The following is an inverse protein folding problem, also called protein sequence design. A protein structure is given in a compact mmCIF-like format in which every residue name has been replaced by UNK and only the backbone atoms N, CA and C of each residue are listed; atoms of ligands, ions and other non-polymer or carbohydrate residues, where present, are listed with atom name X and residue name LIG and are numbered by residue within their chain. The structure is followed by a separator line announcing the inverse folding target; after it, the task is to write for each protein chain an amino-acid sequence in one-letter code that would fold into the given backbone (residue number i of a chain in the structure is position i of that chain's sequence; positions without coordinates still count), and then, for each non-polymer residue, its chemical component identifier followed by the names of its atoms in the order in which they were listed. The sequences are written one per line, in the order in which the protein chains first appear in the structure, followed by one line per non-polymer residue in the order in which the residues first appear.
data_IF_583514521714
#
_entry.id   IF_583514521714
#
_cell.length_a   1.000
_cell.length_b   1.000
_cell.length_c   1.000
_cell.angle_alpha   90.00
_cell.angle_beta   90.00
_cell.angle_gamma   90.00
#
_symmetry.space_group_name_H-M   'P 1'
#
loop_
_entity.id
_entity.type
_entity.pdbx_description
1 polymer ?
#
# COMPACT_ATOMS: atom_id res chain seq x y z
N UNK A 1 -29.37 61.49 26.15
CA UNK A 1 -28.62 61.42 25.24
C UNK A 1 -28.52 60.26 24.23
N UNK A 2 -29.53 59.66 23.47
CA UNK A 2 -29.34 60.44 21.82
C UNK A 2 -28.56 59.72 21.01
N UNK A 3 -29.05 58.25 20.49
CA UNK A 3 -28.82 57.63 19.75
C UNK A 3 -28.73 58.19 18.65
N UNK A 4 -28.09 58.18 17.50
CA UNK A 4 -27.58 59.12 16.10
C UNK A 4 -27.88 57.84 15.30
N UNK A 5 -28.95 57.52 14.34
CA UNK A 5 -29.52 57.21 13.11
C UNK A 5 -28.19 57.52 12.22
N UNK A 6 -28.25 56.09 11.63
CA UNK A 6 -27.71 56.09 10.37
C UNK A 6 -28.66 56.03 8.86
N UNK A 7 -28.75 56.44 8.31
CA UNK A 7 -29.82 56.18 6.81
C UNK A 7 -28.98 55.42 6.15
N UNK A 8 -30.74 55.16 5.22
CA UNK A 8 -30.72 54.40 4.35
C UNK A 8 -29.51 54.88 3.35
N UNK A 9 -29.25 53.35 2.56
CA UNK A 9 -28.26 53.25 1.49
C UNK A 9 -29.05 51.80 0.37
N UNK A 10 -29.42 53.16 -0.69
CA UNK A 10 -29.82 51.62 -1.85
C UNK A 10 -30.14 50.35 -2.12
N UNK A 11 -30.90 49.92 -2.42
CA UNK A 11 -31.10 49.00 -3.02
C UNK A 11 -30.80 48.60 -4.71
N UNK A 12 -29.68 47.97 -5.03
CA UNK A 12 -29.74 48.34 -6.66
C UNK A 12 -29.44 46.76 -6.81
N UNK A 13 -30.35 46.44 -7.95
CA UNK A 13 -30.06 45.02 -8.02
C UNK A 13 -29.50 45.64 -9.12
N UNK A 14 -28.31 44.05 -9.48
CA UNK A 14 -27.43 44.38 -10.77
C UNK A 14 -27.28 42.69 -11.17
N UNK A 15 -27.35 42.36 -12.28
CA UNK A 15 -27.45 41.07 -12.84
C UNK A 15 -26.84 40.00 -12.26
N UNK A 16 -27.86 38.92 -13.13
CA UNK A 16 -26.49 37.66 -13.12
C UNK A 16 -25.50 37.26 -13.77
N UNK A 17 -24.44 37.46 -13.16
CA UNK A 17 -23.20 37.30 -14.35
C UNK A 17 -22.40 35.99 -13.83
N UNK A 18 -22.85 34.92 -14.24
CA UNK A 18 -21.17 34.07 -14.54
C UNK A 18 -20.42 33.60 -13.91
N UNK A 19 -20.85 32.99 -12.98
CA UNK A 19 -19.68 32.69 -12.46
C UNK A 19 -18.53 30.92 -12.79
N UNK A 20 -17.92 31.71 -13.42
CA UNK A 20 -16.90 30.47 -13.63
C UNK A 20 -15.19 30.60 -12.65
N UNK A 21 -16.12 29.93 -11.57
CA UNK A 21 -14.61 30.33 -10.43
C UNK A 21 -13.92 29.43 -10.41
N UNK A 22 -12.66 29.88 -10.99
CA UNK A 22 -11.27 29.01 -11.39
C UNK A 22 -10.83 29.00 -9.79
N UNK A 23 -10.97 27.80 -9.19
CA UNK A 23 -10.28 27.64 -7.95
C UNK A 23 -8.92 27.72 -8.03
N UNK A 24 -8.55 29.02 -6.90
CA UNK A 24 -7.44 29.95 -6.65
C UNK A 24 -6.56 28.14 -5.97
N UNK A 25 -5.07 28.55 -7.29
CA UNK A 25 -4.49 27.18 -7.04
C UNK A 25 -3.44 27.08 -5.60
N UNK A 26 -3.84 26.70 -4.88
CA UNK A 26 -3.48 26.62 -3.71
C UNK A 26 -1.57 26.86 -3.83
N UNK A 27 -0.87 27.44 -2.93
CA UNK A 27 0.54 27.62 -3.08
C UNK A 27 1.38 27.01 -2.31
N UNK A 28 1.37 25.37 -2.97
CA UNK A 28 2.09 24.33 -2.05
C UNK A 28 2.95 23.68 -3.05
N UNK A 29 4.00 22.91 -3.02
CA UNK A 29 4.44 21.74 -3.84
C UNK A 29 3.25 20.54 -3.49
N UNK A 30 2.72 20.40 -4.35
CA UNK A 30 2.04 19.03 -4.38
C UNK A 30 2.36 17.94 -3.61
N UNK A 31 1.33 17.05 -3.35
CA UNK A 31 1.67 16.14 -2.57
C UNK A 31 2.85 15.12 -3.33
N UNK A 32 3.62 14.25 -2.23
CA UNK A 32 4.35 13.22 -3.39
C UNK A 32 3.80 12.12 -4.49
N UNK A 33 2.27 12.51 -4.51
CA UNK A 33 1.34 11.31 -4.99
C UNK A 33 0.27 11.98 -5.83
N UNK A 34 -0.22 11.43 -6.67
CA UNK A 34 -1.03 11.36 -7.86
C UNK A 34 -2.45 10.39 -8.15
N UNK A 35 -3.92 11.09 -8.27
CA UNK A 35 -4.82 10.20 -8.05
C UNK A 35 -5.22 9.75 -9.41
N UNK A 36 -5.64 8.34 -9.77
CA UNK A 36 -6.52 8.10 -10.83
C UNK A 36 -7.79 7.82 -10.37
N UNK A 37 -8.67 8.49 -11.02
CA UNK A 37 -9.85 7.99 -11.00
C UNK A 37 -10.62 7.17 -11.39
N UNK A 38 -11.00 6.00 -9.83
CA UNK A 38 -11.14 5.03 -10.07
C UNK A 38 -12.45 4.21 -11.05
N UNK A 39 -12.82 4.93 -11.19
CA UNK A 39 -14.54 5.15 -12.47
C UNK A 39 -13.42 5.40 -14.27
N UNK A 40 -12.61 5.82 -14.04
CA UNK A 40 -11.80 6.09 -15.32
C UNK A 40 -11.16 4.73 -15.61
N UNK A 41 -10.31 4.49 -14.32
CA UNK A 41 -9.64 3.13 -14.58
C UNK A 41 -9.58 1.76 -15.34
N UNK A 42 -10.60 1.60 -15.17
CA UNK A 42 -11.27 0.49 -15.80
C UNK A 42 -11.92 0.85 -17.68
N UNK A 43 -12.35 2.03 -17.87
CA UNK A 43 -12.62 2.07 -19.39
C UNK A 43 -11.38 2.56 -20.00
N UNK A 44 -9.83 3.14 -19.55
CA UNK A 44 -8.97 2.79 -20.22
C UNK A 44 -8.50 1.53 -20.90
N UNK A 45 -9.21 0.39 -20.36
CA UNK A 45 -8.87 -0.72 -20.68
C UNK A 45 -9.90 -1.29 -21.28
N UNK A 46 -10.76 -0.52 -21.91
CA UNK A 46 -12.01 -0.42 -22.98
C UNK A 46 -11.98 -0.18 -24.05
N UNK A 47 -11.38 1.27 -23.91
CA UNK A 47 -11.18 2.18 -25.20
C UNK A 47 -10.01 1.76 -26.24
N UNK A 48 -10.64 1.81 -27.53
CA UNK A 48 -9.66 1.42 -28.71
C UNK A 48 -8.12 2.41 -28.88
N UNK A 49 -7.03 1.28 -29.08
CA UNK A 49 -5.64 2.18 -28.99
C UNK A 49 -4.91 1.27 -29.56
N UNK A 50 -4.05 1.67 -30.29
CA UNK A 50 -2.65 1.07 -30.70
C UNK A 50 -2.13 0.27 -30.31
N UNK A 51 -1.87 0.84 -29.15
CA UNK A 51 -0.75 0.00 -28.16
C UNK A 51 -1.81 0.11 -26.29
N UNK A 52 -2.17 -0.68 -25.92
CA UNK A 52 -2.54 -0.29 -24.57
C UNK A 52 -1.55 -0.05 -23.50
N UNK A 53 -0.24 -0.67 -23.64
CA UNK A 53 0.73 -0.42 -22.63
C UNK A 53 1.62 0.78 -22.45
N UNK A 54 1.39 0.93 -23.62
CA UNK A 54 1.64 2.85 -24.17
C UNK A 54 0.68 3.90 -23.72
N UNK A 55 -0.12 3.57 -23.75
CA UNK A 55 -1.66 4.09 -24.09
C UNK A 55 -1.78 4.65 -22.53
N UNK A 56 -1.35 3.63 -21.49
CA UNK A 56 -1.75 3.70 -20.07
C UNK A 56 -0.77 3.88 -19.56
N UNK A 57 0.86 3.91 -20.10
CA UNK A 57 1.80 4.41 -19.23
C UNK A 57 2.00 6.02 -19.50
N UNK A 58 1.10 5.95 -20.76
CA UNK A 58 1.60 7.50 -20.93
C UNK A 58 0.23 8.49 -20.03
N UNK A 59 -0.46 8.08 -19.87
CA UNK A 59 -1.86 8.54 -19.10
C UNK A 59 -0.69 8.79 -17.40
N UNK A 60 -0.42 7.59 -16.71
CA UNK A 60 0.15 7.58 -15.68
C UNK A 60 1.19 8.91 -15.66
N UNK A 61 2.17 8.32 -16.65
CA UNK A 61 3.12 9.47 -16.61
C UNK A 61 2.50 11.18 -16.57
N UNK A 62 1.54 11.44 -17.35
CA UNK A 62 1.06 12.87 -17.54
C UNK A 62 0.76 13.32 -16.22
N UNK A 63 -0.13 12.63 -15.62
CA UNK A 63 -0.69 12.69 -14.15
C UNK A 63 0.12 13.07 -13.15
N UNK A 64 1.22 12.11 -13.17
CA UNK A 64 2.49 12.20 -12.23
C UNK A 64 3.17 13.48 -12.86
N UNK A 65 2.74 13.93 -14.01
CA UNK A 65 3.52 15.48 -14.06
C UNK A 65 2.50 16.85 -13.72
N UNK A 66 1.12 16.45 -13.14
CA UNK A 66 0.37 17.50 -12.32
C UNK A 66 0.38 18.19 -11.07
N UNK A 67 -0.13 19.25 -10.53
CA UNK A 67 0.14 19.71 -9.52
C UNK A 67 -0.82 19.44 -8.31
N UNK A 68 -0.80 20.11 -7.38
CA UNK A 68 -1.71 19.84 -6.48
C UNK A 68 -3.30 19.82 -6.51
N UNK A 69 -3.38 20.36 -7.61
CA UNK A 69 -5.32 20.28 -8.21
C UNK A 69 -5.34 18.68 -9.09
N UNK A 70 -4.01 17.88 -8.71
CA UNK A 70 -4.18 16.74 -10.32
C UNK A 70 -4.67 17.21 -11.79
N UNK A 71 -5.10 18.16 -12.20
CA UNK A 71 -5.28 18.44 -13.15
C UNK A 71 -4.41 19.27 -14.50
N UNK A 72 -3.19 19.85 -14.22
CA UNK A 72 -2.52 20.81 -15.20
C UNK A 72 -1.25 20.10 -15.30
N UNK A 73 -0.73 19.54 -16.24
CA UNK A 73 0.55 19.18 -16.76
C UNK A 73 1.03 19.70 -17.64
N UNK A 74 2.71 20.29 -17.66
CA UNK A 74 3.80 20.44 -18.61
C UNK A 74 4.23 19.12 -19.02
N UNK A 75 4.39 17.78 -18.52
CA UNK A 75 4.51 16.80 -19.03
C UNK A 75 4.61 16.28 -20.32
N UNK A 76 5.22 15.80 -21.18
CA UNK A 76 4.97 15.55 -22.36
C UNK A 76 5.72 14.26 -23.08
N UNK A 77 5.60 13.93 -24.14
CA UNK A 77 6.43 12.99 -24.89
C UNK A 77 7.92 12.80 -23.93
N UNK A 78 8.44 13.96 -23.98
CA UNK A 78 10.15 13.73 -23.31
C UNK A 78 9.83 13.36 -21.88
N UNK A 79 8.73 13.37 -20.91
CA UNK A 79 8.85 13.01 -19.83
C UNK A 79 8.75 11.21 -19.92
N UNK A 80 7.82 10.86 -20.72
CA UNK A 80 7.70 9.52 -21.21
C UNK A 80 8.70 8.89 -21.62
N UNK A 81 9.71 9.64 -22.23
CA UNK A 81 11.39 8.95 -22.93
C UNK A 81 12.33 9.46 -21.35
N UNK A 82 11.87 10.20 -20.72
CA UNK A 82 13.04 9.85 -20.04
C UNK A 82 12.73 9.29 -18.62
N UNK A 83 11.65 9.27 -17.82
CA UNK A 83 10.98 8.64 -16.97
C UNK A 83 11.00 6.77 -17.24
N UNK A 84 10.05 6.64 -18.12
CA UNK A 84 9.76 5.23 -18.72
C UNK A 84 10.24 4.45 -19.52
N UNK A 85 11.43 5.04 -20.79
CA UNK A 85 12.05 5.14 -21.60
C UNK A 85 11.37 4.88 -22.65
N UNK A 86 9.92 5.52 -22.84
CA UNK A 86 9.36 5.48 -24.37
C UNK A 86 9.70 6.20 -25.25
N UNK A 87 10.26 5.62 -26.51
CA UNK A 87 10.62 6.42 -27.26
C UNK A 87 9.71 7.61 -27.88
N UNK A 88 9.96 8.87 -28.23
CA UNK A 88 9.00 9.91 -28.38
C UNK A 88 8.29 9.59 -29.82
N UNK A 89 7.97 9.15 -30.78
CA UNK A 89 7.16 8.98 -31.80
C UNK A 89 6.20 8.07 -31.23
N UNK A 90 5.79 6.89 -30.28
CA UNK A 90 5.22 6.27 -29.36
C UNK A 90 4.20 6.80 -28.19
N UNK A 91 5.33 7.80 -27.74
CA UNK A 91 4.69 8.71 -26.62
C UNK A 91 4.42 10.19 -26.86
N UNK A 92 4.23 10.56 -28.31
CA UNK A 92 3.38 11.42 -28.90
C UNK A 92 2.24 10.55 -29.19
N UNK A 93 2.23 9.45 -29.60
CA UNK A 93 0.76 8.76 -30.89
C UNK A 93 0.22 8.19 -29.49
N UNK A 94 0.65 7.59 -28.15
CA UNK A 94 -0.17 7.32 -27.39
C UNK A 94 -1.48 8.80 -26.70
N UNK A 95 -0.24 9.75 -26.32
CA UNK A 95 -1.11 10.96 -26.14
C UNK A 95 -1.72 11.97 -26.54
N UNK A 96 -1.57 11.83 -27.71
CA UNK A 96 -2.62 11.78 -29.01
C UNK A 96 -4.20 10.91 -28.91
N UNK A 97 -3.72 9.89 -28.86
CA UNK A 97 -5.32 8.44 -28.33
C UNK A 97 -5.69 9.52 -27.16
N UNK A 98 -5.40 9.74 -25.95
CA UNK A 98 -5.44 10.17 -25.05
C UNK A 98 -6.00 11.40 -24.98
N UNK A 99 -6.00 12.42 -26.08
CA UNK A 99 -6.90 13.89 -26.34
C UNK A 99 -7.88 13.24 -27.35
N UNK A 100 -7.84 12.49 -28.17
CA UNK A 100 -8.72 12.07 -29.28
C UNK A 100 -10.30 11.21 -28.06
N UNK A 101 -9.91 10.63 -27.07
CA UNK A 101 -10.59 10.04 -26.42
C UNK A 101 -10.75 10.84 -25.17
N UNK A 102 -10.75 12.05 -25.21
CA UNK A 102 -10.80 13.18 -24.07
C UNK A 102 -10.93 13.28 -23.15
N UNK A 103 -9.94 11.95 -22.63
CA UNK A 103 -9.14 11.38 -21.53
C UNK A 103 -8.60 12.47 -20.96
N UNK A 104 -7.78 13.56 -21.74
CA UNK A 104 -6.78 15.36 -21.24
C UNK A 104 -7.43 15.59 -22.84
N UNK A 105 -7.18 17.08 -22.36
CA UNK A 105 -7.80 17.89 -23.13
C UNK A 105 -5.95 18.96 -23.87
N UNK A 106 -5.95 19.55 -24.40
CA UNK A 106 -4.84 20.23 -24.67
C UNK A 106 -5.15 21.90 -24.33
N UNK A 107 -4.59 22.72 -23.20
CA UNK A 107 -4.71 24.02 -22.97
C UNK A 107 -4.55 25.22 -23.98
N UNK A 108 -5.25 26.01 -24.20
CA UNK A 108 -5.08 27.19 -24.85
C UNK A 108 -3.27 27.48 -25.15
N UNK A 109 -2.61 27.44 -23.93
CA UNK A 109 -1.85 27.74 -23.81
C UNK A 109 -0.31 26.94 -24.61
N UNK A 110 -0.99 25.95 -24.69
CA UNK A 110 -0.50 24.67 -25.41
C UNK A 110 0.28 24.65 -26.71
N UNK A 111 1.50 24.84 -26.67
CA UNK A 111 2.16 24.83 -28.19
C UNK A 111 2.72 23.87 -28.56
N UNK A 112 3.42 23.74 -29.88
CA UNK A 112 4.16 22.52 -30.32
C UNK A 112 5.61 22.30 -29.56
N UNK A 113 6.00 23.33 -28.91
CA UNK A 113 7.42 23.09 -28.17
C UNK A 113 7.74 23.17 -26.93
N UNK A 114 6.09 23.45 -26.03
CA UNK A 114 5.80 23.66 -24.74
C UNK A 114 4.48 23.32 -24.72
N UNK A 115 4.12 22.27 -25.24
CA UNK A 115 3.12 21.14 -25.09
C UNK A 115 2.35 20.96 -23.38
N UNK A 116 1.11 21.63 -23.31
CA UNK A 116 0.37 21.71 -21.99
C UNK A 116 -0.92 20.88 -22.13
N UNK A 117 -1.37 19.86 -20.99
CA UNK A 117 -2.69 19.25 -21.16
C UNK A 117 -3.33 19.65 -19.77
N UNK A 118 -4.42 19.50 -20.04
CA UNK A 118 -5.49 19.54 -18.70
C UNK A 118 -6.28 18.02 -18.55
N UNK A 119 -5.98 17.36 -16.98
CA UNK A 119 -7.01 15.83 -16.49
C UNK A 119 -8.26 17.19 -16.61
N UNK A 120 -9.73 16.18 -16.52
CA UNK A 120 -10.60 16.74 -15.91
C UNK A 120 -10.36 16.10 -14.09
N UNK A 121 -11.29 17.81 -13.71
CA UNK A 121 -11.39 17.50 -12.10
C UNK A 121 -11.33 16.35 -11.61
N UNK A 122 -11.08 15.79 -10.49
CA UNK A 122 -11.83 14.83 -9.94
C UNK A 122 -12.79 15.29 -9.46
N UNK A 123 -13.55 14.34 -9.40
CA UNK A 123 -15.18 14.43 -8.06
C UNK A 123 -14.71 14.70 -6.47
N UNK A 124 -15.25 15.64 -5.75
CA UNK A 124 -15.15 15.63 -4.51
C UNK A 124 -15.25 14.43 -3.79
N UNK A 125 -16.59 13.59 -4.13
CA UNK A 125 -16.80 12.40 -3.43
C UNK A 125 -16.44 10.82 -4.49
N UNK A 126 -15.43 11.11 -5.37
CA UNK A 126 -14.54 10.40 -6.00
C UNK A 126 -13.63 9.42 -4.58
N UNK A 127 -13.64 7.92 -4.57
CA UNK A 127 -12.52 7.24 -4.06
C UNK A 127 -11.62 6.92 -5.03
N UNK A 128 -10.50 7.78 -5.68
CA UNK A 128 -9.30 7.85 -6.41
C UNK A 128 -8.22 6.57 -5.80
N UNK A 129 -7.58 5.94 -6.63
CA UNK A 129 -6.58 5.32 -6.75
C UNK A 129 -5.60 5.91 -6.54
N UNK A 130 -4.72 6.03 -5.44
CA UNK A 130 -3.71 6.94 -4.64
C UNK A 130 -2.31 6.04 -5.47
N UNK A 131 -1.22 6.85 -6.37
CA UNK A 131 -0.38 6.58 -6.61
C UNK A 131 1.19 7.18 -6.50
N UNK A 132 2.11 6.80 -5.68
CA UNK A 132 3.09 7.60 -5.79
C UNK A 132 3.67 8.30 -7.11
N UNK A 133 4.36 9.52 -7.16
CA UNK A 133 5.08 10.16 -7.78
C UNK A 133 6.75 9.27 -8.17
N UNK A 134 6.75 8.72 -7.57
CA UNK A 134 8.23 7.83 -7.37
C UNK A 134 8.28 6.41 -8.30
N UNK A 135 6.75 6.04 -8.53
CA UNK A 135 6.58 4.83 -9.38
C UNK A 135 6.74 5.40 -10.77
N UNK A 136 6.93 6.76 -10.99
CA UNK A 136 7.06 7.39 -12.27
C UNK A 136 8.77 8.17 -12.10
N UNK A 137 8.79 8.79 -11.45
CA UNK A 137 10.15 9.17 -11.19
C UNK A 137 11.82 8.34 -10.79
N UNK A 138 11.03 7.61 -10.10
CA UNK A 138 12.08 6.44 -9.45
C UNK A 138 12.52 6.87 -8.03
N UNK A 139 13.11 5.82 -7.27
CA UNK A 139 13.73 6.55 -6.05
C UNK A 139 14.76 6.89 -6.14
N UNK A 140 15.76 8.02 -5.65
CA UNK A 140 16.90 8.47 -6.05
C UNK A 140 17.74 7.93 -7.19
N UNK A 141 18.38 7.24 -7.66
CA UNK A 141 19.55 6.65 -8.74
C UNK A 141 18.53 5.25 -9.32
N UNK A 142 17.62 4.76 -8.59
CA UNK A 142 16.88 3.25 -9.07
C UNK A 142 16.11 3.64 -10.33
N UNK A 143 15.94 2.97 -11.18
CA UNK A 143 15.52 2.99 -12.49
C UNK A 143 13.91 2.50 -11.90
N UNK A 144 12.96 3.73 -12.27
CA UNK A 144 11.74 3.74 -12.20
C UNK A 144 10.83 2.40 -11.86
N UNK A 145 10.01 2.09 -11.21
CA UNK A 145 9.37 0.70 -11.07
C UNK A 145 8.25 0.56 -12.55
N UNK A 146 7.44 1.91 -12.95
CA UNK A 146 6.79 2.07 -14.01
C UNK A 146 7.59 1.97 -15.34
N UNK A 147 9.19 2.17 -15.67
CA UNK A 147 9.65 2.07 -16.47
C UNK A 147 9.93 0.19 -16.42
N UNK A 148 10.57 -0.49 -15.55
CA UNK A 148 10.30 -1.61 -15.15
C UNK A 148 9.43 -2.43 -15.65
N UNK A 149 8.21 -2.06 -15.03
CA UNK A 149 7.14 -2.84 -15.58
C UNK A 149 7.02 -2.73 -17.59
N UNK A 150 7.38 -1.56 -17.72
CA UNK A 150 6.99 -1.22 -19.27
C UNK A 150 7.81 -2.18 -20.31
N UNK A 151 8.82 -2.57 -19.31
CA UNK A 151 9.83 -3.14 -20.02
C UNK A 151 9.56 -4.53 -20.46
N UNK A 152 8.53 -5.17 -19.27
CA UNK A 152 8.18 -6.70 -19.55
C UNK A 152 7.23 -6.35 -20.58
N UNK A 153 6.57 -5.63 -20.84
CA UNK A 153 5.41 -6.21 -22.05
C UNK A 153 4.42 -6.22 -22.35
N UNK A 154 4.09 -6.89 -21.30
CA UNK A 154 3.11 -7.10 -20.51
C UNK A 154 2.03 -5.59 -19.90
N UNK A 155 1.10 -5.29 -20.45
CA UNK A 155 0.11 -4.50 -20.57
C UNK A 155 -1.08 -5.10 -19.28
N UNK A 156 -1.07 -6.30 -18.78
CA UNK A 156 -2.11 -6.26 -17.79
C UNK A 156 -1.16 -6.66 -16.35
N UNK A 157 0.17 -7.24 -16.62
CA UNK A 157 1.26 -6.75 -15.24
C UNK A 157 0.66 -4.82 -14.69
N UNK A 158 1.34 -3.96 -15.42
CA UNK A 158 0.34 -2.41 -15.84
C UNK A 158 -0.56 -2.70 -14.66
N UNK A 159 -1.30 -3.14 -15.58
CA UNK A 159 -2.93 -3.24 -15.01
C UNK A 159 -2.73 -3.44 -13.39
N UNK A 160 -2.35 -4.78 -13.04
CA UNK A 160 -2.16 -5.29 -11.48
C UNK A 160 -1.51 -4.17 -10.73
N UNK A 161 -0.26 -3.76 -11.20
CA UNK A 161 0.58 -3.26 -10.27
C UNK A 161 -1.03 -1.76 -9.65
N UNK A 162 -1.22 -1.27 -10.68
CA UNK A 162 -2.25 0.02 -10.04
C UNK A 162 -3.51 -0.89 -9.50
N UNK A 163 -4.28 -1.53 -10.16
CA UNK A 163 -5.34 -2.40 -9.41
C UNK A 163 -4.79 -2.79 -7.49
N UNK A 164 -3.26 -3.30 -7.46
CA UNK A 164 -3.00 -3.12 -6.26
C UNK A 164 -2.88 -2.04 -5.32
N UNK A 165 -2.28 -0.89 -5.97
CA UNK A 165 -2.23 0.30 -5.01
C UNK A 165 -4.06 1.03 -4.97
N UNK A 166 -4.63 0.25 -5.94
CA UNK A 166 -6.17 0.58 -5.80
C UNK A 166 -7.17 -0.08 -4.18
N UNK A 167 -5.83 -1.37 -3.86
CA UNK A 167 -6.60 -2.19 -2.96
C UNK A 167 -6.06 -1.94 -1.56
N UNK A 168 -5.07 -0.99 -1.63
CA UNK A 168 -4.81 -0.73 -0.16
C UNK A 168 -5.66 -0.22 0.36
N UNK A 169 -5.79 -0.62 2.06
CA UNK A 169 -6.41 0.20 3.10
C UNK A 169 -5.40 0.79 4.11
N UNK A 170 -6.09 1.63 4.63
CA UNK A 170 -5.41 2.75 5.55
C UNK A 170 -5.51 2.23 6.71
N UNK A 171 -5.46 0.60 7.13
CA UNK A 171 -5.15 0.13 8.84
C UNK A 171 -3.63 0.30 8.87
N UNK A 172 -3.16 -0.58 10.01
CA UNK A 172 -1.98 -0.55 10.52
C UNK A 172 -1.07 -1.23 9.65
N UNK A 173 -1.22 -1.93 8.68
CA UNK A 173 -0.35 -2.99 7.52
C UNK A 173 -0.23 -2.25 6.74
N UNK A 174 -1.24 -0.94 6.21
CA UNK A 174 -1.24 -0.29 5.14
C UNK A 174 -0.32 -1.11 3.77
N UNK A 175 -1.15 -2.31 3.47
CA UNK A 175 -1.38 -3.05 2.65
C UNK A 175 -2.27 -3.35 2.05
N UNK A 176 -2.24 -4.01 1.10
CA UNK A 176 -3.28 -5.00 0.23
C UNK A 176 -4.31 -5.98 1.12
N UNK A 177 -5.64 -5.96 1.60
CA UNK A 177 -6.28 -6.99 2.61
C UNK A 177 -6.18 -8.38 2.43
N UNK A 178 -5.69 -9.35 3.60
CA UNK A 178 -5.44 -10.48 3.29
C UNK A 178 -6.68 -10.88 2.49
N UNK A 179 -7.67 -10.82 2.92
CA UNK A 179 -9.28 -11.06 2.23
C UNK A 179 -8.65 -11.36 0.53
N UNK A 180 -7.76 -10.29 -0.07
CA UNK A 180 -7.39 -9.79 -1.38
C UNK A 180 -6.52 -10.36 -2.31
N UNK A 181 -5.35 -10.38 -1.23
CA UNK A 181 -3.44 -11.04 -1.59
C UNK A 181 -3.34 -11.11 -0.22
N UNK A 182 -2.53 -12.54 -0.36
CA UNK A 182 -1.74 -12.86 1.13
C UNK A 182 -0.75 -14.10 0.94
N UNK A 183 -0.07 -14.30 1.70
CA UNK A 183 0.84 -15.48 2.13
C UNK A 183 0.27 -16.13 3.12
N UNK A 184 0.22 -17.44 3.41
CA UNK A 184 -0.70 -18.01 4.29
C UNK A 184 0.41 -18.84 4.60
N UNK A 185 0.21 -19.32 6.27
CA UNK A 185 0.97 -20.33 7.15
C UNK A 185 1.23 -21.76 6.21
N UNK A 186 2.01 -22.67 6.12
CA UNK A 186 1.71 -23.95 5.92
C UNK A 186 0.77 -24.46 5.94
N UNK A 187 0.07 -25.30 5.09
CA UNK A 187 -1.56 -25.91 5.72
C UNK A 187 -1.22 -26.97 6.78
N UNK A 188 0.18 -27.76 6.67
CA UNK A 188 0.24 -28.66 7.85
C UNK A 188 0.85 -28.10 9.49
N UNK A 189 0.60 -27.02 9.02
CA UNK A 189 1.60 -26.04 10.41
C UNK A 189 1.04 -24.64 11.12
N UNK A 190 -0.64 -25.24 11.58
CA UNK A 190 -1.04 -23.59 12.07
C UNK A 190 -0.32 -23.58 13.36
N UNK A 191 -1.19 -22.30 14.05
CA UNK A 191 -0.06 -21.87 15.21
C UNK A 191 -0.30 -22.70 16.40
N UNK A 192 0.37 -23.15 16.67
CA UNK A 192 0.67 -24.32 18.21
C UNK A 192 1.39 -23.98 19.61
N UNK A 193 0.39 -23.91 20.04
CA UNK A 193 0.74 -23.34 21.70
C UNK A 193 1.91 -24.53 22.30
N UNK A 194 3.24 -23.68 22.32
CA UNK A 194 4.22 -24.62 23.01
C UNK A 194 3.95 -24.79 24.34
N UNK A 195 3.81 -24.02 25.42
CA UNK A 195 3.42 -24.33 26.45
C UNK A 195 2.48 -22.72 27.07
N UNK A 196 2.04 -23.21 28.14
CA UNK A 196 1.63 -22.24 29.59
C UNK A 196 3.17 -22.06 30.67
N UNK A 197 3.02 -20.08 30.62
CA UNK A 197 3.65 -19.98 31.71
C UNK A 197 2.90 -18.58 32.44
N UNK A 198 2.40 -18.93 33.98
CA UNK A 198 1.20 -18.66 34.60
C UNK A 198 -0.46 -17.45 33.59
N UNK A 199 0.12 -16.75 33.66
CA UNK A 199 -0.94 -15.72 32.57
C UNK A 199 -0.87 -15.62 31.42
N UNK A 200 0.25 -16.44 30.99
CA UNK A 200 0.75 -16.16 29.26
C UNK A 200 0.93 -17.40 28.43
N UNK A 201 0.41 -17.50 27.30
CA UNK A 201 0.71 -18.87 26.35
C UNK A 201 1.88 -18.35 25.69
N UNK A 202 2.61 -19.21 25.12
CA UNK A 202 3.79 -18.91 24.12
C UNK A 202 3.22 -19.82 22.82
N UNK A 203 3.28 -19.15 21.74
CA UNK A 203 2.78 -19.41 20.19
C UNK A 203 4.04 -20.04 19.62
N UNK A 204 3.83 -20.97 18.67
CA UNK A 204 4.87 -21.11 17.51
C UNK A 204 3.97 -20.85 16.29
N UNK A 205 5.03 -20.07 15.51
CA UNK A 205 4.68 -19.99 13.87
C UNK A 205 5.22 -20.27 12.99
N UNK A 206 4.93 -20.77 11.71
CA UNK A 206 5.99 -20.88 10.85
C UNK A 206 5.05 -20.01 9.89
N UNK A 207 5.94 -19.38 8.85
CA UNK A 207 5.58 -18.05 7.54
C UNK A 207 6.12 -19.12 6.82
N UNK A 208 4.89 -19.76 6.19
CA UNK A 208 4.59 -20.41 4.93
C UNK A 208 5.04 -19.48 3.53
N UNK A 209 4.69 -20.07 2.66
CA UNK A 209 5.24 -19.24 0.78
C UNK A 209 3.69 -19.66 0.23
N UNK A 210 3.15 -20.20 0.60
CA UNK A 210 1.44 -20.45 0.30
C UNK A 210 0.87 -19.36 -0.29
N UNK A 211 0.23 -18.98 -1.42
CA UNK A 211 0.00 -17.29 -1.59
C UNK A 211 -1.37 -17.73 -1.88
N UNK A 212 -2.64 -17.25 -1.61
CA UNK A 212 -3.93 -16.68 -1.74
C UNK A 212 -4.31 -15.21 -2.55
N UNK A 213 -4.88 -15.67 -3.54
CA UNK A 213 -5.88 -14.08 -3.92
C UNK A 213 -7.32 -14.28 -4.40
N UNK A 214 -8.41 -13.68 -4.02
CA UNK A 214 -9.76 -13.54 -3.99
C UNK A 214 -9.91 -12.06 -4.55
N UNK A 215 -11.10 -12.04 -5.34
CA UNK A 215 -12.05 -10.89 -5.35
C UNK A 215 -12.04 -10.59 -6.74
N UNK A 216 -13.25 -9.22 -7.18
CA UNK A 216 -12.84 -9.41 -8.75
C UNK A 216 -12.44 -8.82 -9.22
N UNK A 217 -11.10 -8.33 -8.61
CA UNK A 217 -9.79 -7.60 -9.17
C UNK A 217 -8.86 -8.43 -10.05
N UNK A 218 -8.84 -9.86 -9.28
CA UNK A 218 -8.15 -11.07 -10.16
C UNK A 218 -8.73 -11.72 -11.34
N UNK A 219 -10.49 -11.48 -11.76
CA UNK A 219 -10.80 -11.67 -12.65
C UNK A 219 -10.21 -11.33 -14.42
N UNK A 220 -9.68 -10.59 -14.24
CA UNK A 220 -9.29 -9.37 -15.65
C UNK A 220 -7.52 -10.04 -15.98
N UNK A 221 -7.24 -10.61 -14.81
CA UNK A 221 -5.42 -11.20 -15.11
C UNK A 221 -5.96 -13.07 -15.46
N UNK A 222 -6.60 -13.46 -15.05
CA UNK A 222 -7.13 -15.12 -15.72
C UNK A 222 -7.51 -15.29 -16.89
N UNK A 223 -6.99 -16.39 -17.21
CA UNK A 223 -7.87 -16.85 -18.40
C UNK A 223 -8.97 -17.69 -18.34
N UNK A 224 -9.12 -17.78 -19.46
CA UNK A 224 -10.62 -18.98 -19.30
C UNK A 224 -10.28 -20.23 -19.77
N UNK A 225 -9.93 -21.32 -18.53
CA UNK A 225 -9.67 -22.46 -18.53
C UNK A 225 -10.26 -23.51 -17.96
N UNK A 226 -10.47 -24.66 -18.49
CA UNK A 226 -11.07 -25.70 -17.37
C UNK A 226 -10.76 -26.29 -16.54
N UNK A 227 -9.18 -26.31 -16.37
CA UNK A 227 -8.33 -26.10 -15.16
C UNK A 227 -7.96 -24.73 -14.55
N UNK A 228 -8.38 -24.98 -12.85
CA UNK A 228 -7.91 -23.90 -12.14
C UNK A 228 -6.54 -23.49 -12.12
N UNK A 229 -5.87 -24.25 -12.06
CA UNK A 229 -3.80 -24.12 -11.77
C UNK A 229 -3.57 -23.24 -13.64
N UNK A 230 -4.23 -23.69 -14.55
CA UNK A 230 -4.01 -22.98 -15.65
C UNK A 230 -4.51 -21.49 -15.96
N UNK A 231 -5.87 -21.68 -15.19
CA UNK A 231 -6.74 -20.06 -15.44
C UNK A 231 -5.91 -19.09 -14.41
N UNK A 232 -5.58 -19.46 -13.30
CA UNK A 232 -4.29 -18.68 -12.44
C UNK A 232 -3.32 -18.97 -13.00
N UNK A 233 -2.34 -19.48 -13.73
CA UNK A 233 -1.10 -18.88 -14.16
C UNK A 233 -0.66 -17.81 -14.75
N UNK A 234 -1.50 -16.75 -15.60
CA UNK A 234 -0.63 -15.85 -15.80
C UNK A 234 -1.41 -14.71 -14.64
N UNK A 235 -2.04 -14.82 -13.70
CA UNK A 235 -1.92 -14.05 -12.68
C UNK A 235 -0.74 -14.05 -11.69
N UNK A 236 -0.47 -15.90 -11.01
CA UNK A 236 0.45 -15.59 -10.28
C UNK A 236 2.32 -15.63 -10.87
N UNK A 237 1.73 -15.70 -12.31
CA UNK A 237 3.31 -15.08 -13.06
C UNK A 237 3.65 -13.73 -13.10
N UNK A 238 2.40 -12.72 -13.00
CA UNK A 238 2.59 -11.17 -12.74
C UNK A 238 3.12 -10.88 -11.37
N UNK A 239 2.20 -11.37 -10.49
CA UNK A 239 2.81 -11.66 -8.92
C UNK A 239 3.85 -12.13 -8.28
N UNK A 240 4.28 -12.87 -9.31
CA UNK A 240 6.04 -13.37 -9.11
C UNK A 240 6.94 -12.14 -9.75
N UNK A 241 6.24 -11.91 -10.71
CA UNK A 241 7.34 -10.79 -11.73
C UNK A 241 7.05 -9.45 -10.83
N UNK A 242 6.20 -9.08 -10.21
CA UNK A 242 6.28 -8.05 -9.38
C UNK A 242 7.02 -7.85 -8.35
N UNK A 243 7.01 -9.55 -7.77
CA UNK A 243 7.95 -9.49 -6.62
C UNK A 243 9.87 -9.34 -6.92
N UNK A 244 9.80 -10.34 -7.92
CA UNK A 244 10.68 -10.37 -8.45
C UNK A 244 11.57 -8.73 -8.70
N UNK A 245 10.54 -8.00 -9.48
CA UNK A 245 11.07 -6.62 -9.86
C UNK A 245 11.56 -5.68 -8.31
N UNK A 246 11.17 -5.97 -7.65
CA UNK A 246 11.00 -5.44 -6.17
C UNK A 246 10.03 -4.20 -5.93
N UNK A 247 8.46 -4.77 -6.89
CA UNK A 247 7.62 -3.57 -6.62
C UNK A 247 6.56 -3.93 -5.88
N UNK A 248 6.82 -5.58 -5.61
CA UNK A 248 5.95 -6.26 -4.54
C UNK A 248 6.25 -6.89 -3.48
N UNK A 249 6.08 -7.03 -2.42
CA UNK A 249 6.88 -7.86 -1.20
C UNK A 249 5.78 -8.37 -0.37
N UNK A 250 5.92 -9.38 0.34
CA UNK A 250 5.15 -9.69 1.37
C UNK A 250 5.42 -9.52 2.98
N UNK A 251 4.97 -8.48 3.65
CA UNK A 251 5.11 -8.30 5.28
C UNK A 251 4.82 -9.39 6.08
N UNK A 252 5.86 -10.46 6.84
CA UNK A 252 4.70 -11.32 7.42
C UNK A 252 4.21 -9.89 9.06
N UNK A 253 3.01 -10.70 9.23
CA UNK A 253 2.35 -9.62 10.38
C UNK A 253 1.41 -10.53 10.89
N UNK A 254 1.42 -11.32 12.66
CA UNK A 254 0.89 -11.69 13.23
C UNK A 254 -0.58 -11.14 13.67
N UNK A 255 -1.82 -11.91 14.03
CA UNK A 255 -3.26 -11.52 13.28
C UNK A 255 -3.44 -12.41 14.59
N UNK A 256 -4.79 -11.63 15.17
CA UNK A 256 -5.32 -12.09 16.79
C UNK A 256 -6.31 -13.66 16.35
N UNK A 257 -6.13 -13.97 15.03
CA UNK A 257 -7.33 -15.09 14.70
C UNK A 257 -6.83 -15.69 13.20
N UNK A 258 -7.37 -16.52 12.84
CA UNK A 258 -7.42 -17.22 11.31
C UNK A 258 -8.81 -16.61 10.98
N UNK A 259 -9.06 -16.23 10.79
CA UNK A 259 -10.03 -15.37 10.38
C UNK A 259 -9.68 -14.64 9.35
N UNK A 260 -10.40 -14.49 7.90
CA UNK A 260 -9.75 -13.11 7.33
C UNK A 260 -10.43 -12.02 7.33
N UNK A 261 -11.11 -11.33 8.75
CA UNK A 261 -11.22 -9.89 9.30
C UNK A 261 -10.65 -9.94 10.58
N UNK A 262 -9.54 -11.03 10.33
CA UNK A 262 -8.61 -10.95 12.02
C UNK A 262 -8.07 -9.58 12.42
N UNK A 263 -8.22 -9.21 13.01
CA UNK A 263 -7.19 -7.68 13.34
C UNK A 263 -5.98 -8.12 13.48
N UNK A 264 -5.10 -6.59 12.80
CA UNK A 264 -3.52 -7.02 12.64
C UNK A 264 -2.92 -6.91 13.67
N UNK A 265 -1.99 -7.63 14.73
CA UNK A 265 -1.65 -7.15 15.67
C UNK A 265 -0.55 -6.81 15.95
N UNK A 266 0.83 -7.37 15.06
CA UNK A 266 1.83 -6.21 15.14
C UNK A 266 2.74 -6.92 14.06
N UNK A 267 3.90 -6.81 12.61
CA UNK A 267 4.58 -6.74 12.16
C UNK A 267 5.73 -7.97 12.81
N UNK A 268 5.95 -8.82 12.54
CA UNK A 268 7.00 -9.80 12.41
C UNK A 268 8.26 -10.05 11.63
N UNK A 269 9.60 -9.75 11.85
CA UNK A 269 10.61 -10.32 11.02
C UNK A 269 11.27 -12.06 11.05
N UNK A 270 11.26 -12.71 10.00
CA UNK A 270 11.24 -14.08 10.24
C UNK A 270 13.16 -13.89 10.40
N UNK A 271 13.51 -12.71 9.46
CA UNK A 271 15.33 -12.73 9.70
C UNK A 271 15.92 -12.58 10.82
N UNK A 272 15.03 -12.16 12.22
CA UNK A 272 15.97 -12.28 13.60
C UNK A 272 16.75 -13.21 13.88
N UNK A 273 17.01 -13.99 13.50
CA UNK A 273 17.62 -15.42 13.65
C UNK A 273 18.89 -15.16 13.16
N UNK A 274 19.28 -14.15 12.15
CA UNK A 274 20.31 -13.49 11.58
C UNK A 274 20.53 -11.81 12.59
N UNK A 275 22.15 -12.11 12.29
CA UNK A 275 22.34 -10.68 12.72
C UNK A 275 22.09 -9.39 11.58
N UNK A 276 21.30 -8.92 12.22
CA UNK A 276 20.24 -7.83 11.65
C UNK A 276 20.93 -6.80 12.65
N UNK A 277 20.42 -5.43 11.50
CA UNK A 277 21.49 -4.14 12.00
C UNK A 277 20.72 -3.51 13.26
N UNK A 278 21.27 -3.17 14.18
CA UNK A 278 20.32 -3.06 15.51
C UNK A 278 19.34 -1.83 15.28
N UNK A 279 18.68 -1.30 14.39
CA UNK A 279 18.60 0.05 13.58
C UNK A 279 16.60 -0.45 13.29
N UNK A 280 16.72 -2.02 12.90
CA UNK A 280 15.80 -2.19 12.75
C UNK A 280 14.32 -2.23 13.56
N UNK A 281 13.60 -1.50 14.02
CA UNK A 281 12.54 -1.49 15.02
C UNK A 281 11.75 -2.79 14.86
N UNK A 282 11.12 -3.46 13.65
CA UNK A 282 10.42 -4.53 13.42
C UNK A 282 11.48 -6.51 14.07
N UNK A 283 12.59 -6.57 13.44
CA UNK A 283 13.56 -7.12 13.69
C UNK A 283 13.58 -6.96 15.22
N UNK A 284 14.13 -5.95 15.60
CA UNK A 284 13.89 -5.77 17.62
C UNK A 284 12.97 -5.71 17.94
N UNK A 285 11.76 -5.76 17.46
CA UNK A 285 10.35 -6.13 18.45
C UNK A 285 10.32 -7.65 18.29
N UNK A 286 10.45 -8.67 17.27
CA UNK A 286 10.51 -9.86 17.35
C UNK A 286 11.58 -10.67 18.11
N UNK A 287 12.65 -10.07 18.27
CA UNK A 287 13.24 -10.54 18.92
C UNK A 287 13.15 -9.99 20.49
N UNK A 288 12.76 -9.06 20.71
CA UNK A 288 12.32 -9.21 22.48
C UNK A 288 10.86 -9.89 22.49
N UNK A 289 10.04 -10.14 21.51
CA UNK A 289 8.91 -11.49 21.71
C UNK A 289 9.77 -12.98 22.42
N UNK A 290 10.74 -12.79 20.99
CA UNK A 290 11.59 -14.26 21.69
C UNK A 290 12.13 -14.18 22.71
N UNK A 291 12.89 -13.18 23.12
CA UNK A 291 13.83 -12.83 24.63
C UNK A 291 12.16 -13.52 25.99
N UNK A 292 11.28 -12.73 25.58
CA UNK A 292 10.65 -12.94 26.63
C UNK A 292 9.85 -14.09 26.40
N UNK A 293 9.48 -15.15 25.30
CA UNK A 293 9.09 -16.38 25.27
C UNK A 293 10.49 -17.44 26.18
N UNK A 294 11.56 -16.70 26.16
CA UNK A 294 12.55 -17.83 26.31
C UNK A 294 12.68 -17.57 28.41
N UNK A 295 12.56 -16.34 28.62
CA UNK A 295 12.54 -16.28 29.48
C UNK A 295 11.16 -16.82 30.29
N UNK A 296 9.97 -17.03 29.49
CA UNK A 296 8.82 -17.46 30.53
C UNK A 296 9.09 -18.86 30.47
N UNK A 297 9.89 -19.13 29.71
CA UNK A 297 10.08 -21.00 29.61
C UNK A 297 11.08 -21.24 31.05
N UNK A 298 12.14 -20.41 31.25
CA UNK A 298 12.36 -20.70 32.13
C UNK A 298 13.84 -21.74 32.24
N UNK A 299 13.60 -22.98 32.83
CA UNK A 299 15.15 -23.82 32.60
C UNK A 299 13.94 -25.29 31.64
N UNK A 300 12.96 -25.06 31.10
CA UNK A 300 12.31 -25.66 30.63
C UNK A 300 12.38 -24.92 29.12
N UNK A 301 13.39 -24.73 28.74
CA UNK A 301 14.26 -24.46 26.85
C UNK A 301 13.87 -26.01 26.32
N UNK A 302 13.35 -26.67 26.28
CA UNK A 302 13.09 -28.11 25.34
C UNK A 302 12.22 -28.06 24.68
N UNK A 303 11.42 -26.62 25.23
CA UNK A 303 10.16 -26.46 24.20
C UNK A 303 10.33 -25.17 23.13
N UNK A 304 11.47 -24.58 23.44
CA UNK A 304 12.14 -24.13 22.42
C UNK A 304 12.73 -24.48 21.53
N UNK A 305 13.53 -25.71 21.58
CA UNK A 305 14.21 -26.23 20.58
C UNK A 305 13.24 -27.17 19.91
N UNK A 306 12.15 -27.29 20.34
CA UNK A 306 11.34 -28.21 19.57
C UNK A 306 10.32 -27.10 18.27
N UNK A 307 11.00 -25.99 18.83
CA UNK A 307 10.27 -24.66 17.50
C UNK A 307 11.08 -24.03 17.15
N UNK A 308 12.58 -24.88 16.59
CA UNK A 308 13.66 -24.28 15.87
C UNK A 308 13.37 -23.72 14.72
N UNK A 309 13.55 -22.59 14.26
CA UNK A 309 12.89 -21.29 12.98
C UNK A 309 11.80 -20.82 13.26
N UNK A 310 10.83 -21.11 13.94
CA UNK A 310 9.29 -21.01 14.03
C UNK A 310 9.88 -19.22 14.85
N UNK A 311 8.15 -18.54 14.40
CA UNK A 311 8.28 -17.11 15.24
C UNK A 311 7.70 -17.18 16.30
N UNK A 312 8.30 -17.12 17.61
CA UNK A 312 7.87 -17.66 19.10
C UNK A 312 7.00 -16.32 19.49
N UNK A 313 6.09 -16.25 19.66
CA UNK A 313 5.53 -14.74 20.51
C UNK A 313 4.41 -15.22 21.50
N UNK A 314 5.00 -14.44 22.91
CA UNK A 314 3.74 -14.70 23.77
C UNK A 314 2.67 -13.36 23.78
N UNK A 315 1.64 -14.11 24.14
CA UNK A 315 0.09 -13.71 24.17
C UNK A 315 -0.64 -14.26 25.61
N UNK A 316 -1.62 -13.22 26.20
CA UNK A 316 -2.50 -13.53 27.11
C UNK A 316 -2.94 -14.80 26.97
N UNK A 317 -3.09 -15.95 28.22
CA UNK A 317 -3.80 -17.27 28.04
C UNK A 317 -5.41 -17.17 27.83
N UNK A 318 -6.22 -16.24 27.46
CA UNK A 318 -7.39 -15.67 26.71
C UNK A 318 -7.67 -15.67 24.95
N UNK A 319 -6.16 -15.53 25.02
CA UNK A 319 -6.17 -14.81 23.13
C UNK A 319 -6.59 -16.63 22.63
N UNK A 320 -7.58 -16.24 21.34
CA UNK A 320 -7.45 -17.25 20.58
C UNK A 320 -6.06 -17.69 20.03
N UNK A 321 -6.01 -18.47 19.26
CA UNK A 321 -4.77 -18.99 18.51
C UNK A 321 -4.29 -17.76 17.38
N UNK A 322 -3.58 -17.01 17.43
CA UNK A 322 -2.76 -16.40 16.65
C UNK A 322 -2.33 -17.02 15.18
N UNK A 323 -2.70 -15.83 14.33
CA UNK A 323 -2.48 -16.83 12.61
C UNK A 323 -0.49 -15.41 12.16
N UNK A 324 0.25 -16.55 11.94
CA UNK A 324 0.83 -15.39 10.58
C UNK A 324 0.88 -15.52 9.10
N UNK A 325 0.77 -14.30 8.83
CA UNK A 325 0.37 -13.99 7.15
C UNK A 325 1.09 -13.13 6.58
N UNK A 326 2.01 -13.44 5.48
CA UNK A 326 2.31 -12.27 4.88
C UNK A 326 0.78 -11.36 3.73
N UNK A 327 0.96 -9.97 4.28
CA UNK A 327 0.44 -8.77 3.73
C UNK A 327 1.30 -8.76 2.74
N UNK A 328 0.77 -8.52 1.25
CA UNK A 328 1.42 -7.76 0.25
C UNK A 328 1.37 -6.53 0.31
N UNK A 329 2.63 -6.31 0.27
CA UNK A 329 2.72 -4.21 0.72
C UNK A 329 3.56 -3.99 -1.10
N UNK A 330 3.01 -2.78 -1.07
CA UNK A 330 4.15 -2.30 -2.47
C UNK A 330 5.37 -1.59 -2.10
N UNK A 331 6.36 -1.74 -2.66
CA UNK A 331 7.57 -0.85 -2.25
C UNK A 331 7.71 0.68 -1.83
N UNK A 332 7.07 1.33 -3.10
CA UNK A 332 6.49 2.64 -2.96
C UNK A 332 5.12 3.00 -2.51
N UNK A 333 5.34 3.74 -1.39
CA UNK A 333 3.99 3.86 -0.54
C UNK A 333 3.41 5.41 -1.13
N UNK A 334 2.17 5.67 -1.68
CA UNK A 334 1.61 7.36 -2.04
C UNK A 334 1.73 7.89 -0.18
N UNK A 335 2.42 9.64 -0.21
CA UNK A 335 2.57 9.88 0.38
C UNK A 335 0.67 10.95 1.17
N UNK A 336 0.33 10.22 1.36
CA UNK A 336 -1.59 10.73 1.89
C UNK A 336 -1.62 10.84 3.22
N UNK A 337 -2.58 11.57 3.67
CA UNK A 337 -2.90 11.75 4.68
C UNK A 337 -3.14 10.26 5.52
N UNK A 338 -4.05 9.41 4.47
CA UNK A 338 -4.25 7.86 5.06
C UNK A 338 -2.91 7.39 5.89
N UNK A 339 -2.17 7.45 4.49
CA UNK A 339 -0.66 6.84 4.54
C UNK A 339 -0.42 7.35 5.87
N UNK A 340 0.12 8.78 6.45
CA UNK A 340 0.20 8.92 7.60
C UNK A 340 -0.26 8.76 8.85
N UNK A 341 -1.42 8.56 9.00
CA UNK A 341 -2.45 7.78 10.11
C UNK A 341 -2.23 6.31 10.08
N UNK A 342 -2.16 5.61 8.85
CA UNK A 342 -2.06 4.15 8.90
C UNK A 342 -0.16 3.87 9.93
N UNK A 343 0.61 4.64 9.31
CA UNK A 343 2.00 4.59 9.58
C UNK A 343 2.12 5.16 10.95
N UNK A 344 1.64 6.02 11.91
CA UNK A 344 1.48 6.76 12.97
C UNK A 344 1.11 5.55 13.86
N UNK A 345 -0.28 4.82 13.32
CA UNK A 345 -0.85 3.22 13.86
C UNK A 345 -0.13 2.32 14.37
N UNK A 346 0.58 2.10 13.25
CA UNK A 346 1.61 0.69 13.19
C UNK A 346 2.66 1.44 14.17
N UNK A 347 3.17 2.61 13.89
CA UNK A 347 4.58 2.39 15.07
C UNK A 347 3.62 2.81 16.50
N UNK A 348 2.59 2.92 16.77
CA UNK A 348 2.10 2.64 18.00
C UNK A 348 1.83 1.47 17.93
N UNK A 349 2.23 0.40 17.57
CA UNK A 349 1.52 -0.91 17.96
C UNK A 349 2.72 -1.49 18.21
N UNK A 350 4.35 -1.20 17.36
CA UNK A 350 5.36 -1.63 17.38
C UNK A 350 5.52 -1.02 18.79
N UNK A 351 5.88 0.15 19.20
CA UNK A 351 6.30 0.64 20.52
C UNK A 351 5.38 -0.26 21.77
N UNK A 352 4.35 0.08 21.72
CA UNK A 352 3.70 -0.54 22.90
C UNK A 352 3.53 -2.57 22.72
N UNK A 353 3.90 -2.98 22.08
CA UNK A 353 4.38 -4.45 21.66
C UNK A 353 6.01 -4.50 22.29
N UNK A 354 6.97 -3.75 21.98
CA UNK A 354 8.07 -3.51 22.46
C UNK A 354 8.23 -3.53 23.97
N UNK A 355 7.20 -2.65 24.47
CA UNK A 355 7.60 -2.09 25.94
C UNK A 355 6.72 -3.16 26.79
N UNK A 356 5.27 -3.61 26.05
CA UNK A 356 4.50 -4.81 26.76
C UNK A 356 6.07 -6.44 26.69
N UNK A 357 6.50 -6.79 25.89
CA UNK A 357 7.67 -7.60 25.65
C UNK A 357 8.64 -7.80 26.72
N UNK A 358 9.25 -6.30 26.98
CA UNK A 358 10.36 -6.10 27.67
C UNK A 358 9.43 -6.09 29.57
N UNK A 359 8.76 -5.58 29.22
CA UNK A 359 7.77 -5.51 31.04
C UNK A 359 7.72 -6.98 31.15
N UNK A 360 7.19 -7.92 30.16
CA UNK A 360 7.15 -9.33 30.37
C UNK A 360 8.36 -10.18 30.57
N UNK A 361 9.54 -9.97 30.05
CA UNK A 361 10.67 -10.55 29.94
C UNK A 361 10.94 -9.99 31.44
N UNK A 362 11.05 -9.06 31.56
CA UNK A 362 11.27 -8.45 33.31
C UNK A 362 10.81 -9.30 34.36
N UNK A 363 9.37 -9.02 33.87
CA UNK A 363 8.59 -10.08 35.28
C UNK A 363 8.84 -11.29 35.40
N UNK A 364 9.30 -12.43 34.15
CA UNK A 364 9.65 -13.30 33.73
C UNK A 364 10.66 -13.67 34.79
N UNK A 365 12.09 -12.85 34.04
CA UNK A 365 13.44 -13.28 35.14
C UNK A 365 13.03 -13.02 36.44
N UNK A 366 11.93 -12.16 36.86
CA UNK A 366 11.25 -11.85 38.70
C UNK A 366 11.09 -13.03 39.07
N UNK A 367 10.77 -13.75 38.65
CA UNK A 367 9.47 -15.08 38.69
C UNK A 367 8.18 -14.59 38.87
N UNK A 368 7.64 -13.43 38.07
CA UNK A 368 6.02 -13.05 38.18
C UNK A 368 5.52 -13.14 36.98
N UNK A 369 4.88 -14.80 37.02
CA UNK A 369 4.13 -15.77 35.89
C UNK A 369 2.99 -15.24 35.91
N UNK A 370 2.18 -14.26 37.24
CA UNK A 370 0.90 -14.27 36.98
C UNK A 370 0.81 -12.88 36.51
N UNK A 371 1.58 -12.01 36.10
CA UNK A 371 1.25 -10.85 35.21
C UNK A 371 0.93 -11.38 33.68
N UNK A 372 -0.55 -11.40 33.05
CA UNK A 372 -0.29 -11.18 31.08
C UNK A 372 0.54 -9.82 31.11
N UNK A 373 0.89 -10.83 29.56
CA UNK A 373 1.05 -9.52 28.62
C UNK A 373 0.48 -8.38 28.45
N UNK A 374 0.51 -6.95 28.96
CA UNK A 374 -0.58 -5.79 28.87
C UNK A 374 0.36 -4.60 27.68
N UNK A 375 -0.73 -4.48 26.60
CA UNK A 375 -0.21 -3.28 26.06
C UNK A 375 -0.95 -2.23 26.75
N UNK A 376 0.52 -1.46 26.94
CA UNK A 376 0.03 -0.15 28.11
C UNK A 376 -1.22 0.70 26.58
N UNK A 377 -2.17 0.72 26.71
CA UNK A 377 -2.96 1.21 26.09
C UNK A 377 -2.85 2.88 25.65
N UNK A 378 -2.95 3.46 24.78
CA UNK A 378 -2.32 4.60 24.44
C UNK A 378 -3.44 5.79 25.06
#
# INVERSE_FOLDING_TARGET
MAGKMCPAGNFVMVDAENQTGGQLRGKGKGGLFFAVDRALWPQLWTLETANRLNFVTAYLVLLAGTGSDHQLTKWSAKACEEHVGMGKPRAMRAIEELVQHGIITRTENSTRMRPQYRFPPLDRDADPIFLPVQLVTGLKQETPVLRRVRETGDALLLRMLVDLYGLIETDATYGVPITSLRENPPDHHPARKLFESGANTVWAMELGNQRAAQGEWTTVHRINAADQDEAWAPFWERVALLAKMGALWFEPWIFDGDALDAEPLMPVDPSFHYAVRETDRIAGLTRLAYEASAELAGERTYFLDRAEGDILVPFPGHHRAPEIRGVAKLRVEPDTPGHRIAYARRMRLIEGYSEAFATLRNDAANGRLDRPLRMNSP
#
